data_IF_884580660608
#
_entry.id   IF_884580660608
#
_cell.length_a   1.000
_cell.length_b   1.000
_cell.length_c   1.000
_cell.angle_alpha   90.00
_cell.angle_beta   90.00
_cell.angle_gamma   90.00
#
_symmetry.space_group_name_H-M   'P 1'
#
loop_
_entity.id
_entity.type
_entity.pdbx_description
1 polymer ?
#
# COMPACT_ATOMS: atom_id res chain seq x y z
N UNK A 1 -3.84 20.99 -1.92
CA UNK A 1 -5.03 20.95 -1.72
C UNK A 1 -4.48 19.08 -1.60
N UNK A 2 -5.26 18.40 -0.85
CA UNK A 2 -4.82 16.81 -0.64
C UNK A 2 -5.70 16.18 -0.86
N UNK A 3 -6.06 15.96 -2.48
CA UNK A 3 -7.24 15.62 -3.26
C UNK A 3 -7.11 14.00 -3.09
N UNK A 4 -8.22 13.25 -3.21
CA UNK A 4 -8.22 11.60 -3.26
C UNK A 4 -7.46 11.12 -4.89
N UNK A 5 -7.51 11.60 -5.98
CA UNK A 5 -6.50 11.35 -6.77
C UNK A 5 -4.84 11.57 -6.40
N UNK A 6 -4.59 12.59 -5.80
CA UNK A 6 -3.19 12.64 -5.57
C UNK A 6 -2.75 11.59 -4.05
N UNK A 7 -3.83 11.10 -3.07
CA UNK A 7 -3.09 10.37 -2.32
C UNK A 7 -2.95 8.83 -2.86
N UNK A 8 -3.81 8.82 -4.00
CA UNK A 8 -3.59 7.39 -4.89
C UNK A 8 -2.00 7.44 -5.47
N UNK A 9 -2.03 8.31 -5.88
CA UNK A 9 -0.53 8.23 -6.64
C UNK A 9 0.65 8.09 -5.74
N UNK A 10 0.67 9.03 -4.64
CA UNK A 10 1.45 8.91 -3.44
C UNK A 10 1.83 7.30 -3.55
N UNK A 11 0.08 6.31 -2.12
CA UNK A 11 0.47 5.44 -2.57
C UNK A 11 0.84 4.29 -3.06
N UNK A 12 0.63 4.47 -4.04
CA UNK A 12 1.26 3.42 -5.30
C UNK A 12 2.85 3.81 -5.07
N UNK A 13 3.40 5.10 -5.72
CA UNK A 13 4.52 5.22 -5.38
C UNK A 13 5.37 5.04 -4.31
N UNK A 14 5.06 4.95 -3.19
CA UNK A 14 5.47 4.52 -1.78
C UNK A 14 5.57 2.38 -2.33
N UNK A 15 4.48 2.04 -3.17
CA UNK A 15 4.96 0.49 -2.38
C UNK A 15 5.63 0.44 -3.75
N UNK A 16 5.55 0.59 -5.19
CA UNK A 16 6.58 0.39 -5.73
C UNK A 16 7.94 0.95 -6.03
N UNK A 17 8.16 1.90 -5.48
CA UNK A 17 9.88 2.24 -5.07
C UNK A 17 10.38 0.90 -4.55
N UNK A 18 9.69 0.79 -2.94
CA UNK A 18 9.82 -0.50 -2.09
C UNK A 18 10.12 -1.94 -2.68
N UNK A 19 8.72 -2.52 -3.78
CA UNK A 19 9.10 -3.03 -4.45
C UNK A 19 10.21 -3.76 -5.68
N UNK A 20 10.18 -2.18 -6.34
CA UNK A 20 11.85 -2.51 -7.21
C UNK A 20 13.27 -2.51 -6.50
N UNK A 21 13.27 -2.22 -5.50
CA UNK A 21 14.52 -2.73 -4.94
C UNK A 21 14.75 -4.05 -4.53
N UNK A 22 13.77 -4.86 -4.95
CA UNK A 22 13.66 -6.71 -5.09
C UNK A 22 14.59 -6.90 -6.76
N UNK A 23 15.28 -6.01 -7.26
CA UNK A 23 15.75 -6.15 -8.75
C UNK A 23 14.83 -7.51 -8.94
N UNK A 24 13.59 -7.97 -9.24
CA UNK A 24 12.78 -8.84 -9.95
C UNK A 24 11.73 -8.69 -11.32
N UNK A 25 11.97 -8.68 -12.05
CA UNK A 25 11.23 -8.44 -13.47
C UNK A 25 10.08 -8.76 -13.34
N UNK A 26 9.93 -10.23 -12.72
CA UNK A 26 8.68 -11.43 -12.77
C UNK A 26 8.26 -10.47 -11.48
N UNK A 27 8.69 -10.71 -10.43
CA UNK A 27 7.88 -10.00 -9.26
C UNK A 27 7.40 -8.55 -9.46
N UNK A 28 8.21 -7.91 -9.96
CA UNK A 28 7.67 -6.37 -10.68
C UNK A 28 5.99 -6.80 -11.92
N UNK A 29 6.23 -7.64 -12.46
CA UNK A 29 5.25 -8.52 -13.38
C UNK A 29 4.05 -8.54 -12.69
N UNK A 30 4.17 -9.53 -11.62
CA UNK A 30 3.07 -9.88 -11.08
C UNK A 30 2.14 -9.28 -10.11
N UNK A 31 2.99 -8.35 -9.31
CA UNK A 31 2.65 -7.23 -8.40
C UNK A 31 1.71 -6.05 -8.92
N UNK A 32 2.18 -5.69 -10.68
CA UNK A 32 1.46 -4.86 -11.42
C UNK A 32 -0.02 -5.58 -11.97
N UNK A 33 -0.20 -6.86 -11.97
CA UNK A 33 -1.10 -7.34 -12.79
C UNK A 33 -2.04 -7.58 -10.94
N UNK A 34 -1.64 -7.67 -10.24
CA UNK A 34 -2.45 -7.88 -9.14
C UNK A 34 -3.35 -6.10 -8.71
N UNK A 35 -2.19 -5.16 -8.76
CA UNK A 35 -2.53 -4.22 -8.50
C UNK A 35 -3.72 -3.72 -8.87
N UNK A 36 -3.67 -4.00 -10.54
CA UNK A 36 -4.57 -3.05 -11.55
C UNK A 36 -5.88 -4.26 -11.21
N UNK A 37 -6.51 -5.62 -10.88
CA UNK A 37 -7.10 -6.12 -10.53
C UNK A 37 -7.88 -5.48 -9.17
N UNK A 38 -6.68 -5.59 -7.99
CA UNK A 38 -7.28 -4.88 -6.52
C UNK A 38 -7.85 -3.40 -7.00
N UNK A 39 -7.06 -2.56 -8.08
CA UNK A 39 -7.74 -1.39 -8.26
C UNK A 39 -8.78 -1.64 -8.66
N UNK A 40 -9.52 -1.80 -9.83
CA UNK A 40 -10.83 -2.05 -9.98
C UNK A 40 -12.10 -2.22 -8.84
N UNK A 41 -11.81 -3.55 -8.21
CA UNK A 41 -12.60 -3.43 -6.51
C UNK A 41 -12.75 -2.23 -5.92
N UNK A 42 -11.46 -1.90 -5.60
CA UNK A 42 -11.61 -0.48 -4.49
C UNK A 42 -11.86 0.33 -4.68
N UNK A 43 -11.98 1.06 -5.66
CA UNK A 43 -12.72 1.58 -6.44
C UNK A 43 -14.35 2.11 -6.80
N UNK A 44 -14.90 0.58 -6.72
CA UNK A 44 -16.19 0.43 -6.45
C UNK A 44 -16.90 0.32 -5.04
N UNK A 45 -15.66 0.18 -4.12
CA UNK A 45 -15.87 0.11 -2.33
C UNK A 45 -15.93 1.88 -1.83
N UNK A 46 -15.04 2.66 -2.55
CA UNK A 46 -14.19 3.75 -2.19
C UNK A 46 -15.15 4.32 -1.29
N UNK A 47 -16.02 4.89 -2.02
CA UNK A 47 -17.04 5.83 -1.20
C UNK A 47 -17.34 5.78 0.08
N UNK A 48 -17.48 4.41 0.42
CA UNK A 48 -17.73 3.90 1.80
C UNK A 48 -16.73 3.88 2.52
N UNK A 49 -15.45 4.20 2.62
CA UNK A 49 -13.89 4.12 3.05
C UNK A 49 -13.64 5.15 3.50
N UNK A 50 -13.72 6.27 2.84
CA UNK A 50 -13.53 7.80 3.49
C UNK A 50 -13.97 8.27 4.13
N UNK A 51 -14.52 7.72 5.37
CA UNK A 51 -15.33 8.32 6.69
C UNK A 51 -13.83 7.55 7.75
N UNK A 52 -12.91 6.60 8.05
CA UNK A 52 -12.22 6.52 8.71
C UNK A 52 -11.28 7.06 9.12
N UNK A 53 -10.85 7.92 9.85
CA UNK A 53 -9.89 9.07 9.92
C UNK A 53 -9.08 8.01 10.48
N UNK A 54 -8.11 7.25 9.48
CA UNK A 54 -6.55 7.01 9.37
C UNK A 54 -6.79 5.26 9.58
N UNK A 55 -5.30 4.84 8.85
CA UNK A 55 -4.00 4.76 8.80
C UNK A 55 -3.10 4.66 7.89
N UNK A 56 -3.13 4.82 6.96
CA UNK A 56 -1.73 4.46 5.70
C UNK A 56 -0.66 5.59 6.07
N UNK A 57 -0.65 6.88 6.24
CA UNK A 57 0.54 7.35 6.51
C UNK A 57 1.26 6.52 7.86
N UNK A 58 0.75 6.35 8.44
CA UNK A 58 1.34 6.02 10.25
C UNK A 58 2.15 4.46 9.31
N UNK A 59 1.32 3.49 8.94
CA UNK A 59 1.69 2.12 8.29
C UNK A 59 3.28 2.44 7.66
N UNK A 60 3.06 3.73 6.82
CA UNK A 60 3.96 3.86 5.75
C UNK A 60 5.37 4.65 6.49
N UNK A 61 5.07 5.11 7.25
CA UNK A 61 6.01 5.64 8.11
C UNK A 61 6.96 4.87 9.06
N UNK A 62 6.22 3.90 9.53
CA UNK A 62 6.59 2.62 10.01
C UNK A 62 7.42 1.82 9.29
N UNK A 63 6.90 1.48 8.58
CA UNK A 63 7.74 0.64 7.34
C UNK A 63 9.07 1.59 6.91
N UNK A 64 9.30 2.49 6.70
CA UNK A 64 10.25 3.23 6.34
C UNK A 64 11.14 3.22 7.68
N UNK A 65 11.03 3.36 8.79
CA UNK A 65 11.42 3.30 10.38
C UNK A 65 12.01 2.03 10.14
N UNK A 66 11.48 0.50 9.83
CA UNK A 66 12.09 -0.84 10.05
C UNK A 66 12.86 -0.78 8.79
N UNK A 67 13.08 -0.19 7.37
CA UNK A 67 13.22 -0.12 6.78
C UNK A 67 15.17 0.24 7.22
N UNK A 68 14.93 1.61 7.54
CA UNK A 68 15.94 2.35 8.12
C UNK A 68 16.81 1.41 9.12
N UNK A 69 16.25 0.59 9.95
CA UNK A 69 17.09 -0.04 11.03
C UNK A 69 17.21 -1.04 10.30
N UNK A 70 17.02 -1.81 9.52
CA UNK A 70 17.37 -2.80 9.12
C UNK A 70 16.44 -4.30 9.66
N UNK A 71 15.33 -3.87 9.85
CA UNK A 71 14.34 -4.72 10.91
C UNK A 71 13.34 -5.17 9.61
N UNK A 72 13.27 -6.15 8.67
CA UNK A 72 12.86 -6.70 7.70
C UNK A 72 11.97 -7.13 8.04
N UNK A 73 11.71 -7.63 9.23
CA UNK A 73 10.39 -8.81 9.27
C UNK A 73 9.54 -7.48 9.87
N UNK A 74 9.78 -6.67 10.55
CA UNK A 74 8.69 -5.39 10.59
C UNK A 74 8.37 -4.89 9.55
N UNK A 75 9.47 -4.36 8.53
CA UNK A 75 9.10 -3.90 7.45
C UNK A 75 7.86 -5.16 6.64
N UNK A 76 8.38 -6.16 6.76
CA UNK A 76 7.66 -6.78 6.13
C UNK A 76 5.95 -6.59 6.63
N UNK A 77 6.02 -7.05 7.84
CA UNK A 77 4.41 -7.08 9.27
C UNK A 77 3.74 -5.61 8.30
N UNK A 78 4.31 -4.18 8.57
CA UNK A 78 3.95 -3.47 8.05
C UNK A 78 2.98 -3.47 6.74
N UNK A 79 4.24 -3.76 5.76
CA UNK A 79 3.23 -3.75 3.90
C UNK A 79 2.43 -4.54 4.59
N UNK A 80 2.16 -5.75 4.63
CA UNK A 80 1.00 -6.82 5.17
C UNK A 80 -0.33 -6.15 5.65
N UNK A 81 0.20 -5.52 6.40
CA UNK A 81 -1.06 -4.93 7.47
C UNK A 81 -1.94 -4.07 6.14
N UNK A 82 -1.02 -2.97 6.03
CA UNK A 82 -1.26 -1.79 4.56
C UNK A 82 -1.98 -2.09 3.71
N UNK A 83 -1.31 -3.11 3.13
CA UNK A 83 -2.39 -3.95 2.01
C UNK A 83 -3.29 -5.00 1.98
N UNK A 84 -3.55 -5.00 3.25
CA UNK A 84 -4.90 -5.87 3.73
C UNK A 84 -5.90 -4.77 4.39
N UNK A 85 -5.74 -4.02 4.98
CA UNK A 85 -6.37 -2.86 5.73
C UNK A 85 -7.93 -2.48 5.31
N UNK A 86 -7.78 -2.24 3.64
CA UNK A 86 -8.78 -2.21 3.21
C UNK A 86 -10.17 -3.46 3.24
N UNK A 87 -9.24 -4.47 2.82
CA UNK A 87 -10.06 -5.71 2.93
C UNK A 87 -10.53 -6.21 3.95
N UNK A 88 -9.90 -6.38 4.87
CA UNK A 88 -10.34 -6.38 6.37
C UNK A 88 -11.84 -5.49 6.77
N UNK A 89 -12.26 -4.47 5.89
CA UNK A 89 -13.10 -3.26 6.03
C UNK A 89 -14.40 -4.01 5.28
N UNK A 90 -13.98 -4.85 4.48
CA UNK A 90 -15.02 -4.91 3.32
C UNK A 90 -16.26 -6.12 3.70
N UNK A 91 -16.01 -6.51 5.22
CA UNK A 91 -17.00 -7.66 5.74
C UNK A 91 -18.50 -6.55 6.00
#
# INVERSE_FOLDING_TARGET
>A
ANTVPASLEKNRIFHFTIYAAAESPVMMAMIESLWLQSGAYLRDKRELLHSAEQPPDLLHESTIAAIRRGDHARARQCIEQDVTWIFDRLD
#
